data_IF_392098935899
#
_entry.id   IF_392098935899
#
_cell.length_a   1.000
_cell.length_b   1.000
_cell.length_c   1.000
_cell.angle_alpha   90.00
_cell.angle_beta   90.00
_cell.angle_gamma   90.00
#
_symmetry.space_group_name_H-M   'P 1'
#
loop_
_entity.id
_entity.type
_entity.pdbx_description
1 polymer ?
#
# COMPACT_ATOMS: atom_id res chain seq x y z
N UNK A 1 12.28 5.36 0.17
CA UNK A 1 12.01 4.35 0.86
C UNK A 1 11.26 4.20 1.75
N UNK A 2 9.83 3.07 1.31
CA UNK A 2 8.71 3.03 1.55
C UNK A 2 8.64 1.32 2.40
N UNK A 3 7.50 1.82 3.53
CA UNK A 3 6.96 0.15 3.76
C UNK A 3 5.91 -0.49 2.90
N UNK A 4 5.95 -1.77 2.12
CA UNK A 4 4.97 -2.15 1.76
C UNK A 4 4.55 -3.18 1.71
N UNK A 5 3.29 -3.20 1.45
CA UNK A 5 2.73 -4.42 1.47
C UNK A 5 1.93 -4.81 0.07
N UNK A 6 2.15 -5.73 -0.07
CA UNK A 6 1.92 -6.84 -1.40
C UNK A 6 0.50 -7.36 -1.38
N UNK A 7 -0.17 -7.23 -2.66
CA UNK A 7 -1.38 -8.77 -2.37
C UNK A 7 -1.49 -9.52 -3.90
N UNK A 8 -1.82 -10.62 -4.04
CA UNK A 8 -1.84 -11.08 -5.17
C UNK A 8 -2.89 -12.53 -4.70
N UNK A 9 -3.00 -13.37 -5.76
CA UNK A 9 -4.03 -14.18 -5.75
C UNK A 9 -2.84 -15.57 -5.07
N UNK A 10 -3.49 -16.20 -3.95
CA UNK A 10 -3.10 -17.55 -3.52
C UNK A 10 -2.70 -18.42 -4.71
N UNK A 11 -1.25 -19.05 -4.14
CA UNK A 11 -1.24 -20.37 -5.48
C UNK A 11 -2.32 -21.74 -4.99
N UNK A 12 -2.10 -22.11 -6.42
CA UNK A 12 -3.40 -23.48 -6.35
C UNK A 12 -2.51 -24.64 -4.94
N UNK A 13 -1.16 -24.67 -4.18
CA UNK A 13 -0.28 -25.07 -3.98
C UNK A 13 -0.04 -24.68 -2.29
N UNK A 14 -0.83 -23.42 -2.14
CA UNK A 14 -1.43 -22.93 -0.55
C UNK A 14 -0.01 -22.36 0.07
N UNK A 15 1.00 -22.43 -0.75
CA UNK A 15 2.06 -21.49 0.05
C UNK A 15 3.08 -20.02 -0.85
N UNK A 16 3.23 -18.97 -0.60
CA UNK A 16 3.93 -17.77 -1.28
C UNK A 16 2.62 -17.10 -2.24
N UNK A 17 2.14 -15.87 -1.86
CA UNK A 17 1.80 -14.91 -2.66
C UNK A 17 3.08 -15.02 -3.67
N UNK A 18 3.46 -14.93 -4.47
CA UNK A 18 4.35 -14.59 -5.39
C UNK A 18 4.34 -13.16 -5.58
N UNK A 19 5.24 -12.37 -4.76
CA UNK A 19 6.37 -11.28 -4.61
C UNK A 19 7.19 -11.73 -6.11
N UNK A 20 6.45 -11.14 -7.66
CA UNK A 20 6.87 -10.99 -8.89
C UNK A 20 7.53 -9.62 -8.36
N UNK A 21 8.80 -9.86 -7.34
CA UNK A 21 10.15 -8.75 -8.30
C UNK A 21 10.59 -8.90 -9.06
N UNK A 22 10.12 -8.04 -9.96
CA UNK A 22 10.23 -8.25 -11.76
C UNK A 22 12.18 -8.09 -11.25
N UNK A 23 13.11 -9.71 -11.56
CA UNK A 23 14.38 -9.61 -11.99
C UNK A 23 14.76 -8.49 -12.44
N UNK A 24 15.40 -7.60 -12.56
CA UNK A 24 16.38 -6.11 -13.04
C UNK A 24 16.44 -6.41 -14.53
N UNK A 25 16.03 -7.28 -15.09
CA UNK A 25 16.93 -7.79 -16.57
C UNK A 25 15.85 -7.95 -17.45
N UNK A 26 15.54 -6.49 -18.09
CA UNK A 26 15.10 -6.20 -19.22
C UNK A 26 14.59 -4.78 -19.76
N UNK A 27 14.91 -3.95 -19.51
CA UNK A 27 15.13 -2.25 -19.56
C UNK A 27 14.75 -1.99 -20.87
N UNK A 28 12.94 -2.33 -20.94
CA UNK A 28 12.28 -1.85 -21.82
C UNK A 28 11.02 -0.78 -21.05
N UNK A 29 12.27 0.64 -21.71
CA UNK A 29 11.77 1.72 -20.77
C UNK A 29 10.39 2.58 -20.64
N UNK A 30 9.56 1.87 -21.35
CA UNK A 30 7.94 2.22 -20.85
C UNK A 30 6.90 1.40 -20.48
N UNK A 31 6.53 1.72 -19.01
CA UNK A 31 6.02 0.77 -18.73
C UNK A 31 4.47 0.28 -19.56
N UNK A 32 4.34 -0.99 -19.83
CA UNK A 32 3.26 -1.88 -20.35
C UNK A 32 1.71 -1.25 -19.96
N UNK A 33 0.89 -0.70 -20.49
CA UNK A 33 0.01 -0.32 -20.19
C UNK A 33 -0.90 -1.52 -19.54
N UNK A 34 -1.23 -1.37 -18.29
CA UNK A 34 -2.15 -2.68 -17.95
C UNK A 34 -4.10 -2.20 -18.00
N UNK A 35 -4.07 -3.18 -18.72
CA UNK A 35 -5.63 -3.01 -19.28
C UNK A 35 -6.17 -4.07 -18.45
N UNK A 36 -7.04 -3.58 -17.50
CA UNK A 36 -7.90 -3.93 -17.04
C UNK A 36 -9.41 -4.49 -17.57
N UNK A 37 -9.72 -5.78 -17.32
CA UNK A 37 -11.06 -6.53 -17.73
C UNK A 37 -11.97 -5.69 -16.83
N UNK A 38 -13.69 -5.34 -17.41
CA UNK A 38 -14.53 -5.03 -17.09
C UNK A 38 -14.61 -5.34 -15.47
N UNK A 39 -14.51 -7.01 -15.45
CA UNK A 39 -14.55 -7.46 -13.71
C UNK A 39 -13.29 -6.93 -13.20
N UNK A 40 -12.29 -6.85 -13.40
CA UNK A 40 -11.54 -6.09 -12.86
C UNK A 40 -11.79 -4.30 -12.71
N UNK A 41 -12.06 -3.71 -13.25
CA UNK A 41 -12.31 -2.58 -13.35
C UNK A 41 -13.76 -2.43 -11.95
N UNK A 42 -14.86 -3.45 -12.30
CA UNK A 42 -15.96 -3.58 -11.14
C UNK A 42 -15.32 -3.79 -9.78
N UNK A 43 -14.20 -4.73 -9.74
CA UNK A 43 -13.47 -5.06 -8.47
C UNK A 43 -13.21 -3.65 -8.19
N UNK A 44 -12.33 -2.43 -8.50
CA UNK A 44 -11.51 -1.84 -8.38
C UNK A 44 -12.19 -0.62 -7.68
N UNK A 45 -13.47 -0.03 -9.04
CA UNK A 45 -14.76 0.50 -8.42
C UNK A 45 -15.08 0.21 -7.14
N UNK A 46 -15.23 -1.06 -6.68
CA UNK A 46 -15.97 -1.10 -5.27
C UNK A 46 -14.64 -1.03 -4.31
N UNK A 47 -13.50 -0.86 -4.27
CA UNK A 47 -12.65 -0.90 -3.74
C UNK A 47 -12.28 0.19 -3.05
N UNK A 48 -12.41 1.38 -4.07
CA UNK A 48 -12.47 3.08 -3.95
C UNK A 48 -13.81 3.47 -3.44
N UNK A 49 -14.91 2.56 -3.54
CA UNK A 49 -15.84 3.36 -3.19
C UNK A 49 -15.88 2.88 -1.38
N UNK A 50 -16.07 1.87 -0.92
CA UNK A 50 -15.28 1.47 0.20
C UNK A 50 -14.77 2.03 0.92
N UNK A 51 -13.56 1.90 0.37
CA UNK A 51 -12.04 2.77 1.18
C UNK A 51 -12.71 4.52 1.04
N UNK A 52 -13.84 5.17 0.48
CA UNK A 52 -13.86 6.16 0.41
C UNK A 52 -15.10 6.36 1.52
N UNK A 53 -15.51 5.29 2.00
CA UNK A 53 -17.12 5.28 2.58
C UNK A 53 -16.27 4.79 4.43
N UNK A 54 -15.16 4.41 4.46
CA UNK A 54 -14.55 3.49 5.67
C UNK A 54 -13.46 3.91 6.30
N UNK A 55 -12.85 4.72 5.22
CA UNK A 55 -11.34 5.73 5.33
C UNK A 55 -11.73 7.14 5.42
N UNK A 56 -12.77 7.50 3.89
CA UNK A 56 -13.01 8.98 3.77
C UNK A 56 -11.91 9.44 2.98
N UNK A 57 -10.39 9.91 3.55
CA UNK A 57 -9.75 10.74 2.47
C UNK A 57 -8.89 10.18 1.69
N UNK A 58 -9.35 9.60 0.72
CA UNK A 58 -8.94 8.60 -0.84
C UNK A 58 -9.06 9.56 -2.18
N UNK A 59 -8.48 9.56 -2.74
CA UNK A 59 -7.78 9.89 -3.77
C UNK A 59 -7.73 9.17 -4.81
N UNK A 60 -8.57 8.99 -6.24
CA UNK A 60 -7.94 8.04 -7.29
C UNK A 60 -7.02 8.78 -9.05
N UNK A 61 -6.25 8.34 -9.10
CA UNK A 61 -5.55 8.77 -10.16
C UNK A 61 -5.05 7.31 -11.27
N UNK A 62 -5.06 7.72 -12.58
CA UNK A 62 -5.34 6.58 -13.63
C UNK A 62 -3.87 6.89 -14.24
N UNK A 63 -3.36 5.77 -14.31
CA UNK A 63 -1.77 5.72 -14.86
C UNK A 63 -2.17 4.79 -16.16
N UNK A 64 -0.42 4.38 -16.91
CA UNK A 64 -0.76 3.42 -17.92
C UNK A 64 -0.47 2.33 -17.12
N UNK A 65 0.75 2.45 -15.96
CA UNK A 65 0.65 0.98 -14.59
C UNK A 65 -0.44 0.74 -13.75
N UNK A 66 -1.96 1.18 -13.88
CA UNK A 66 -2.84 0.91 -13.40
C UNK A 66 -3.44 1.90 -12.42
N UNK A 67 -4.55 2.04 -12.06
CA UNK A 67 -4.90 2.65 -11.31
C UNK A 67 -4.31 2.91 -9.95
N UNK A 68 -4.26 4.24 -9.33
CA UNK A 68 -3.67 4.49 -8.19
C UNK A 68 -4.78 4.69 -7.20
N UNK A 69 -4.93 4.41 -6.15
CA UNK A 69 -5.61 5.21 -4.79
C UNK A 69 -5.08 5.69 -3.97
N UNK A 70 -4.73 7.12 -3.44
CA UNK A 70 -3.59 7.62 -3.12
C UNK A 70 -4.67 8.30 -1.47
N UNK A 71 -4.59 7.53 -0.26
CA UNK A 71 -4.84 7.52 1.34
C UNK A 71 -4.20 9.16 1.56
N UNK A 72 -4.94 10.26 2.29
CA UNK A 72 -4.39 11.49 2.22
C UNK A 72 -5.15 12.02 3.91
N UNK A 73 -4.79 11.26 4.57
CA UNK A 73 -5.46 11.23 6.03
C UNK A 73 -4.81 12.25 7.11
N UNK A 74 -5.33 12.59 8.20
CA UNK A 74 -5.07 13.33 9.45
C UNK A 74 -3.67 12.70 9.90
N UNK A 75 -2.84 12.02 9.62
CA UNK A 75 -1.88 10.84 10.19
C UNK A 75 -0.77 10.75 9.45
N UNK A 76 -0.72 10.37 7.48
CA UNK A 76 -0.06 10.77 7.05
C UNK A 76 -1.00 10.13 6.39
N UNK A 77 -0.24 9.79 4.58
CA UNK A 77 -0.22 9.31 3.73
C UNK A 77 0.25 8.03 3.06
N UNK A 78 -0.65 7.48 2.32
CA UNK A 78 -0.10 6.34 1.35
C UNK A 78 -0.55 6.08 0.16
N UNK A 79 -0.11 5.06 -0.49
CA UNK A 79 -0.70 4.80 -1.75
C UNK A 79 -1.41 3.20 -2.26
N UNK A 80 -2.06 3.07 -3.07
CA UNK A 80 -2.24 1.51 -3.51
C UNK A 80 -2.02 1.45 -4.95
N UNK A 81 -1.26 1.37 -5.78
CA UNK A 81 -1.41 0.83 -7.45
C UNK A 81 -1.85 -0.65 -7.40
N UNK A 82 -2.73 -0.98 -8.63
CA UNK A 82 -3.71 -2.02 -8.71
C UNK A 82 -3.56 -2.22 -10.04
N UNK A 83 -2.97 -3.63 -9.93
CA UNK A 83 -2.85 -4.12 -12.04
C UNK A 83 -4.14 -5.18 -11.92
N UNK A 84 -5.30 -5.22 -11.40
CA UNK A 84 -6.35 -6.12 -11.74
C UNK A 84 -5.91 -7.55 -11.08
N UNK A 85 -4.78 -8.44 -11.43
CA UNK A 85 -4.20 -9.24 -10.72
C UNK A 85 -3.14 -9.47 -9.34
N UNK A 86 -2.77 -7.73 -9.03
CA UNK A 86 -2.16 -8.08 -7.85
C UNK A 86 -2.36 -6.35 -7.41
N UNK A 87 -1.94 -6.14 -6.28
CA UNK A 87 -2.18 -4.77 -5.73
C UNK A 87 -0.60 -4.44 -4.67
N UNK A 88 -0.15 -3.20 -5.13
CA UNK A 88 1.08 -3.14 -4.20
C UNK A 88 0.79 -1.53 -3.73
N UNK A 89 0.77 -1.31 -2.21
CA UNK A 89 0.75 -0.76 -1.15
C UNK A 89 2.11 0.16 -1.04
N UNK A 90 2.28 1.50 -0.91
CA UNK A 90 3.38 1.84 -0.61
C UNK A 90 3.20 3.13 0.44
N UNK A 91 3.86 2.93 1.53
CA UNK A 91 3.88 3.96 3.16
C UNK A 91 5.01 4.49 2.91
N UNK A 92 5.32 6.29 2.90
CA UNK A 92 6.73 6.62 3.01
C UNK A 92 6.90 6.49 4.42
N UNK A 93 8.43 5.55 4.98
CA UNK A 93 9.18 5.96 5.90
C UNK A 93 9.50 7.34 6.91
N UNK A 94 8.58 8.05 7.02
CA UNK A 94 8.38 9.58 7.45
C UNK A 94 7.58 9.55 9.23
N UNK A 95 7.02 8.08 9.38
CA UNK A 95 6.25 8.56 10.61
C UNK A 95 6.68 7.18 11.23
N UNK A 96 6.39 8.06 12.81
CA UNK A 96 7.32 7.63 14.14
C UNK A 96 6.02 7.81 15.24
N UNK A 97 6.57 6.22 15.94
CA UNK A 97 5.72 6.44 17.34
C UNK A 97 3.64 6.37 17.05
N UNK A 98 3.17 7.17 17.49
CA UNK A 98 1.95 7.09 17.24
C UNK A 98 1.63 7.39 15.63
N UNK A 99 1.93 8.22 15.48
CA UNK A 99 2.19 8.51 13.69
C UNK A 99 2.25 7.12 12.75
N UNK A 100 2.79 6.46 13.09
CA UNK A 100 3.78 5.26 12.59
C UNK A 100 2.25 4.32 12.50
N UNK A 101 1.68 4.45 13.95
CA UNK A 101 0.51 3.36 14.20
C UNK A 101 -0.43 3.49 13.10
N UNK A 102 -0.64 4.81 13.70
CA UNK A 102 -2.15 5.72 12.67
C UNK A 102 -2.22 5.49 11.35
N UNK A 103 -0.54 5.54 10.48
CA UNK A 103 -1.15 5.29 9.19
C UNK A 103 -0.87 3.83 8.68
N UNK A 104 -0.04 2.80 9.34
CA UNK A 104 -0.58 1.98 9.57
C UNK A 104 -1.92 0.58 9.53
N UNK A 105 -2.70 1.61 10.87
CA UNK A 105 -3.83 1.14 10.94
C UNK A 105 -4.81 1.30 9.70
N UNK A 106 -4.45 2.74 9.20
CA UNK A 106 -5.22 2.60 8.03
C UNK A 106 -4.99 1.90 6.66
N UNK A 107 -3.42 1.97 6.48
CA UNK A 107 -3.04 0.90 5.37
C UNK A 107 -3.51 -0.74 5.89
N UNK A 108 -3.10 -0.94 6.94
CA UNK A 108 -4.15 -2.57 7.26
C UNK A 108 -5.80 -2.42 6.82
N UNK A 109 -6.47 -1.57 7.19
CA UNK A 109 -7.78 -1.50 7.05
C UNK A 109 -8.14 -1.83 5.46
N UNK A 110 -7.10 -0.61 5.12
CA UNK A 110 -7.25 -0.72 3.01
C UNK A 110 -7.26 -2.24 2.66
N UNK A 111 -6.39 -2.58 3.35
CA UNK A 111 -5.42 -3.88 2.98
C UNK A 111 -6.52 -4.89 2.90
N UNK A 112 -6.85 -5.14 4.09
CA UNK A 112 -8.63 -6.43 4.18
C UNK A 112 -9.70 -5.16 3.32
N UNK A 113 -10.34 -4.56 2.90
CA UNK A 113 -10.48 -4.20 1.68
C UNK A 113 -10.72 -4.33 0.41
N UNK A 114 -9.22 -4.49 0.35
CA UNK A 114 -8.37 -4.98 -0.80
C UNK A 114 -8.91 -6.45 -0.88
N UNK A 115 -8.27 -7.27 0.45
CA UNK A 115 -8.89 -8.64 0.05
C UNK A 115 -9.90 -9.44 0.06
N UNK A 116 -10.88 -8.71 0.66
CA UNK A 116 -12.40 -8.48 0.67
C UNK A 116 -13.50 -8.66 -0.91
N UNK A 117 -12.85 -7.63 -1.30
CA UNK A 117 -13.18 -7.56 -3.05
C UNK A 117 -13.00 -7.92 -3.92
N UNK A 118 -11.73 -8.04 -3.88
CA UNK A 118 -10.76 -8.88 -4.85
C UNK A 118 -10.63 -10.82 -4.30
N UNK A 119 -10.51 -10.68 -3.48
CA UNK A 119 -10.25 -12.59 -3.17
C UNK A 119 -8.47 -12.42 -3.01
N UNK A 120 -7.66 -11.34 -3.25
CA UNK A 120 -6.11 -11.75 -3.15
C UNK A 120 -6.41 -11.85 -1.60
N UNK A 121 -4.91 -12.40 -1.45
CA UNK A 121 -4.37 -12.48 -0.04
C UNK A 121 -3.15 -11.29 -0.02
N UNK A 122 -3.16 -10.75 0.68
CA UNK A 122 -1.78 -9.58 1.24
C UNK A 122 -0.91 -10.20 2.11
N UNK A 123 -0.05 -9.54 2.12
CA UNK A 123 1.65 -9.83 3.24
C UNK A 123 1.79 -8.51 2.92
N UNK A 124 2.48 -7.96 4.22
CA UNK A 124 3.41 -7.35 4.94
C UNK A 124 4.88 -8.15 4.64
N UNK A 125 5.35 -7.27 4.01
CA UNK A 125 6.42 -7.94 3.19
C UNK A 125 7.84 -7.65 4.48
N UNK A 126 7.66 -6.83 5.11
CA UNK A 126 8.24 -6.39 6.24
C UNK A 126 8.46 -7.20 7.18
N UNK A 127 7.85 -7.70 7.72
CA UNK A 127 7.10 -8.72 8.78
C UNK A 127 7.10 -10.07 8.34
N UNK A 128 6.71 -10.66 6.43
CA UNK A 128 6.45 -11.56 6.44
C UNK A 128 5.05 -11.65 6.87
N UNK A 129 3.80 -11.15 7.18
CA UNK A 129 2.50 -11.74 7.46
C UNK A 129 1.58 -11.10 7.15
N UNK A 130 0.74 -12.04 7.01
CA UNK A 130 -0.54 -12.09 6.27
C UNK A 130 -1.44 -10.78 6.96
N UNK A 131 -1.98 -9.84 6.04
CA UNK A 131 -2.58 -8.73 6.18
C UNK A 131 -4.45 -8.83 6.93
N UNK A 132 -5.01 -9.97 7.12
CA UNK A 132 -6.40 -10.33 7.07
C UNK A 132 -6.01 -10.27 8.97
N UNK A 133 -4.80 -11.41 9.41
CA UNK A 133 -4.90 -11.90 10.89
C UNK A 133 -3.55 -10.95 11.32
N UNK A 134 -2.91 -9.58 10.53
CA UNK A 134 -1.81 -9.07 11.32
C UNK A 134 -1.93 -7.60 11.90
N UNK A 135 -1.55 -7.56 13.11
CA UNK A 135 -0.89 -6.59 13.97
C UNK A 135 -0.46 -5.41 12.80
N UNK A 136 -1.01 -4.42 13.34
CA UNK A 136 -0.24 -2.95 12.74
C UNK A 136 0.78 -2.50 13.98
N UNK A 137 1.16 -3.15 15.32
CA UNK A 137 1.73 -2.49 16.42
C UNK A 137 3.37 -2.77 15.95
N UNK A 138 3.23 -4.60 15.55
CA UNK A 138 4.92 -4.44 15.46
C UNK A 138 5.27 -3.76 14.08
N UNK A 139 4.74 -3.70 12.84
CA UNK A 139 4.70 -2.76 11.76
C UNK A 139 5.12 -1.70 12.13
N UNK A 140 4.41 -0.87 12.89
CA UNK A 140 4.60 0.33 13.56
C UNK A 140 5.65 0.70 13.98
N UNK A 141 6.09 -0.48 15.01
CA UNK A 141 7.20 -0.28 15.79
C UNK A 141 8.54 -0.48 14.80
N UNK A 142 8.25 -1.42 13.52
CA UNK A 142 9.92 -1.74 13.02
C UNK A 142 9.99 0.13 11.94
N UNK A 143 8.36 1.00 11.39
CA UNK A 143 9.11 1.52 10.73
C UNK A 143 9.31 2.83 11.68
N UNK A 144 8.45 3.13 12.78
CA UNK A 144 9.20 3.52 13.72
C UNK A 144 10.91 3.64 14.08
N UNK A 145 11.56 2.69 13.96
CA UNK A 145 13.18 2.12 14.15
C UNK A 145 13.31 3.00 13.09
N UNK A 146 13.34 2.16 11.96
CA UNK A 146 13.54 2.86 10.82
C UNK A 146 13.99 4.08 10.72
N UNK A 147 12.76 5.04 10.78
CA UNK A 147 12.52 6.42 10.40
C UNK A 147 13.10 7.02 11.49
N UNK A 148 13.46 6.97 12.70
CA UNK A 148 14.30 7.33 13.70
C UNK A 148 15.76 7.45 13.26
N UNK A 149 16.46 5.58 12.71
CA UNK A 149 17.45 5.79 12.24
C UNK A 149 18.17 6.73 11.11
N UNK A 150 17.14 6.77 10.47
CA UNK A 150 17.35 7.50 9.26
C UNK A 150 17.35 8.80 9.75
N UNK A 151 16.69 9.56 10.37
CA UNK A 151 16.68 11.01 11.05
C UNK A 151 17.80 11.08 11.17
N UNK A 152 18.38 10.56 11.85
CA UNK A 152 19.76 10.10 12.77
C UNK A 152 20.63 10.17 11.82
N UNK A 153 20.63 9.15 11.26
CA UNK A 153 22.07 8.94 10.52
C UNK A 153 21.97 9.84 8.86
N UNK A 154 21.17 10.13 8.55
CA UNK A 154 21.31 10.56 7.03
C UNK A 154 20.31 12.16 7.05
N UNK A 155 20.26 12.37 8.21
CA UNK A 155 19.89 13.85 8.60
C UNK A 155 18.60 14.49 7.48
N UNK A 156 17.55 13.28 7.32
CA UNK A 156 16.22 13.47 6.21
C UNK A 156 15.43 13.63 7.20
N UNK A 157 15.25 15.24 7.38
CA UNK A 157 13.98 15.99 7.82
C UNK A 157 12.72 15.24 7.39
N UNK A 158 11.29 15.16 7.72
CA UNK A 158 9.96 14.73 6.95
C UNK A 158 9.91 15.88 6.02
N UNK A 159 9.29 15.76 4.64
CA UNK A 159 8.72 16.18 3.77
C UNK A 159 7.57 17.51 4.21
N UNK A 160 7.28 18.73 3.53
CA UNK A 160 5.98 19.32 4.25
C UNK A 160 4.99 18.35 4.72
N UNK A 161 4.50 18.18 5.68
CA UNK A 161 3.09 18.11 6.34
C UNK A 161 1.88 18.97 5.22
N UNK A 162 1.20 18.61 4.34
CA UNK A 162 0.54 19.47 3.54
C UNK A 162 -0.52 20.48 4.60
N UNK A 163 0.07 21.49 4.93
CA UNK A 163 -0.58 22.45 5.66
C UNK A 163 -2.59 22.77 5.37
N UNK A 164 -3.05 21.95 5.89
CA UNK A 164 -4.75 22.75 5.74
C UNK A 164 -4.62 23.86 5.98
N UNK A 165 -4.99 24.89 4.83
CA UNK A 165 -5.85 25.88 5.46
C UNK A 165 -6.86 25.68 4.21
N UNK A 166 -7.66 26.57 4.38
CA UNK A 166 -7.74 28.21 5.80
C UNK A 166 -8.52 27.31 6.74
#
# INVERSE_FOLDING_TARGET
>A
MTYDIYFGHPRADGDVIESTAVEPDEVDDEPRPVHLTAEQRTVWDRIVHRAAEELGHVKTEEYPSGPLLRYEGPHGAFQIEYSGDSAYMEIPYWFSGNGALAVLAAAYHLGRIVEEESGMEGEDLQLGRRITTGDPHPAATQMGAITQWTRETLGLTPGPVAETGP
#
